data_IF_496410720595
#
_entry.id   IF_496410720595
#
_cell.length_a   1.000
_cell.length_b   1.000
_cell.length_c   1.000
_cell.angle_alpha   90.00
_cell.angle_beta   90.00
_cell.angle_gamma   90.00
#
_symmetry.space_group_name_H-M   'P 1'
#
loop_
_entity.id
_entity.type
_entity.pdbx_description
1 polymer ?
#
# COMPACT_ATOMS: atom_id res chain seq x y z
N UNK A 1 -27.83 19.31 7.34
CA UNK A 1 -26.83 18.32 5.72
C UNK A 1 -27.71 18.12 4.53
N UNK A 2 -27.47 18.55 3.51
CA UNK A 2 -28.03 18.24 2.33
C UNK A 2 -28.01 16.59 1.68
N UNK A 3 -28.62 15.71 1.67
CA UNK A 3 -28.38 14.92 0.75
C UNK A 3 -28.31 14.87 -0.70
N UNK A 4 -27.01 14.45 -1.51
CA UNK A 4 -27.01 14.67 -2.57
C UNK A 4 -27.64 13.86 -3.45
N UNK A 5 -28.25 13.76 -4.43
CA UNK A 5 -28.92 12.97 -5.00
C UNK A 5 -28.10 12.37 -5.85
N UNK A 6 -27.52 10.92 -6.25
CA UNK A 6 -26.12 10.47 -7.08
C UNK A 6 -27.66 10.07 -8.39
N UNK A 7 -27.01 11.28 -9.52
CA UNK A 7 -27.70 9.95 -10.76
C UNK A 7 -27.10 9.29 -10.84
N UNK A 8 -27.54 8.33 -12.05
CA UNK A 8 -27.14 7.13 -13.34
C UNK A 8 -26.51 7.49 -13.71
N UNK A 9 -26.29 8.89 -14.74
CA UNK A 9 -25.20 9.17 -15.40
C UNK A 9 -23.92 9.35 -14.40
N UNK A 10 -24.26 9.82 -13.14
CA UNK A 10 -22.60 10.40 -12.32
C UNK A 10 -22.11 8.95 -12.14
N UNK A 11 -22.51 7.83 -12.04
CA UNK A 11 -22.51 6.80 -11.65
C UNK A 11 -21.95 5.76 -12.70
N UNK A 12 -22.36 5.72 -14.13
CA UNK A 12 -21.71 5.42 -15.41
C UNK A 12 -20.42 6.35 -15.96
N UNK A 13 -20.44 7.43 -15.68
CA UNK A 13 -19.12 8.65 -15.80
C UNK A 13 -18.45 8.22 -14.59
N UNK A 14 -18.09 7.42 -13.32
CA UNK A 14 -17.11 7.01 -12.36
C UNK A 14 -17.00 5.67 -12.98
N UNK A 15 -17.61 4.78 -13.23
CA UNK A 15 -17.26 3.73 -13.97
C UNK A 15 -16.26 3.61 -14.88
N UNK A 16 -16.86 4.12 -15.92
CA UNK A 16 -16.15 4.67 -17.42
C UNK A 16 -14.89 5.12 -16.69
N UNK A 17 -13.99 5.95 -15.67
CA UNK A 17 -12.82 6.28 -15.57
C UNK A 17 -12.80 5.52 -14.38
N UNK A 18 -13.21 4.70 -13.82
CA UNK A 18 -12.43 3.45 -12.95
C UNK A 18 -11.94 2.00 -14.11
N UNK A 19 -12.98 2.03 -14.53
CA UNK A 19 -12.38 1.36 -16.27
C UNK A 19 -10.91 1.47 -16.78
N UNK A 20 -11.21 2.37 -17.52
CA UNK A 20 -9.92 3.45 -17.70
C UNK A 20 -8.68 3.12 -17.03
N UNK A 21 -9.14 3.91 -16.02
CA UNK A 21 -8.11 3.76 -15.24
C UNK A 21 -7.03 2.36 -14.87
N UNK A 22 -8.11 1.47 -14.17
CA UNK A 22 -7.56 -0.07 -13.85
C UNK A 22 -7.41 -0.37 -15.31
N UNK A 23 -7.66 -0.60 -16.68
CA UNK A 23 -6.80 -0.60 -17.42
C UNK A 23 -5.09 0.23 -17.85
N UNK A 24 -4.93 1.01 -17.42
CA UNK A 24 -4.06 1.62 -17.84
C UNK A 24 -2.89 1.01 -16.44
N UNK A 25 -3.35 0.49 -15.55
CA UNK A 25 -2.73 -0.19 -14.20
C UNK A 25 -2.33 -1.69 -14.90
N UNK A 26 -2.49 -2.02 -16.07
CA UNK A 26 -2.60 -3.78 -16.55
C UNK A 26 -0.89 -3.92 -17.33
N UNK A 27 -0.81 -4.66 -16.64
CA UNK A 27 0.82 -5.33 -16.97
C UNK A 27 0.78 -5.61 -18.44
N UNK A 28 1.92 -5.02 -19.50
CA UNK A 28 1.47 -5.79 -21.03
C UNK A 28 1.61 -6.94 -21.12
N UNK A 29 2.33 -7.89 -20.31
CA UNK A 29 1.79 -9.67 -20.23
C UNK A 29 0.36 -9.97 -20.02
N UNK A 30 -0.55 -8.86 -19.33
CA UNK A 30 -1.40 -9.19 -18.74
C UNK A 30 -2.62 -9.34 -17.92
N UNK A 31 -1.36 -9.05 -16.56
CA UNK A 31 -1.80 -9.05 -15.38
C UNK A 31 -1.92 -7.81 -15.17
N UNK A 32 -2.20 -7.88 -13.43
CA UNK A 32 -2.40 -6.72 -12.20
C UNK A 32 -1.48 -6.77 -11.31
N UNK A 33 -0.48 -5.81 -11.39
CA UNK A 33 -0.03 -6.20 -9.84
C UNK A 33 -0.14 -4.60 -8.93
N UNK A 34 -0.70 -5.70 -7.96
CA UNK A 34 -0.95 -4.25 -6.94
C UNK A 34 0.51 -4.34 -5.32
N UNK A 35 0.28 -3.58 -4.62
CA UNK A 35 1.00 -3.83 -3.76
C UNK A 35 -0.01 -4.30 -2.33
N UNK A 36 0.47 -5.45 -1.94
CA UNK A 36 0.05 -5.82 -0.74
C UNK A 36 -0.15 -4.94 1.06
N UNK A 37 -0.47 -4.38 1.08
CA UNK A 37 -0.19 -3.88 2.06
C UNK A 37 -0.91 -4.85 3.45
N UNK A 38 -0.09 -5.25 4.62
CA UNK A 38 -0.76 -6.19 5.84
C UNK A 38 -0.05 -5.61 7.08
N UNK A 39 0.38 -6.41 8.14
CA UNK A 39 1.21 -5.23 9.17
C UNK A 39 2.75 -5.43 8.83
N UNK A 40 3.30 -4.38 9.86
CA UNK A 40 4.44 -4.47 10.04
C UNK A 40 5.72 -5.41 10.62
N UNK A 41 4.61 -6.57 10.60
CA UNK A 41 5.82 -7.88 11.20
C UNK A 41 6.35 -8.32 10.43
N UNK A 42 6.41 -8.40 8.67
CA UNK A 42 7.27 -8.78 7.62
C UNK A 42 8.79 -8.13 7.71
N UNK A 43 8.11 -6.77 7.68
CA UNK A 43 9.55 -5.92 7.98
C UNK A 43 10.30 -6.43 9.34
N UNK A 44 10.06 -6.68 10.16
CA UNK A 44 10.26 -6.28 11.62
C UNK A 44 11.09 -8.01 11.51
N UNK A 45 10.78 -9.04 11.01
CA UNK A 45 11.10 -10.43 10.62
C UNK A 45 12.66 -10.40 9.84
N UNK A 46 12.00 -9.22 8.67
CA UNK A 46 13.23 -9.23 7.54
C UNK A 46 14.31 -8.52 8.81
N UNK A 47 14.42 -7.48 9.28
CA UNK A 47 15.57 -6.89 10.27
C UNK A 47 16.25 -7.95 10.98
N UNK A 48 15.45 -8.56 12.41
CA UNK A 48 16.06 -9.42 13.21
C UNK A 48 16.63 -11.09 12.30
N UNK A 49 16.59 -11.13 11.01
CA UNK A 49 16.54 -12.03 10.65
C UNK A 49 18.08 -11.86 9.53
N UNK A 50 18.21 -10.50 9.33
CA UNK A 50 19.59 -9.69 8.57
C UNK A 50 20.59 -9.77 9.69
N UNK A 51 20.30 -8.74 11.09
CA UNK A 51 20.87 -9.17 12.49
C UNK A 51 21.78 -10.30 12.68
N UNK A 52 20.83 -11.07 12.57
CA UNK A 52 21.26 -12.69 12.77
C UNK A 52 22.05 -13.68 11.72
N UNK A 53 22.05 -12.81 10.66
CA UNK A 53 22.91 -13.55 9.09
C UNK A 53 23.90 -12.40 9.62
N UNK A 54 24.45 -11.87 9.82
CA UNK A 54 25.57 -10.63 9.94
C UNK A 54 25.61 -9.78 8.85
N UNK A 55 24.45 -9.39 7.83
CA UNK A 55 24.10 -8.80 6.65
C UNK A 55 23.20 -7.64 6.84
N UNK A 56 23.08 -6.94 8.16
CA UNK A 56 22.40 -5.60 8.43
C UNK A 56 23.08 -5.10 8.20
N UNK A 57 22.41 -3.45 7.22
CA UNK A 57 23.10 -2.46 7.14
C UNK A 57 22.54 -0.77 7.91
N UNK A 58 23.29 -0.27 8.24
CA UNK A 58 22.14 1.29 8.66
C UNK A 58 21.71 1.71 8.00
N UNK A 59 21.77 1.79 6.64
CA UNK A 59 20.69 2.73 6.13
C UNK A 59 19.53 1.76 5.83
N UNK A 60 19.42 0.69 5.66
CA UNK A 60 18.12 -0.70 6.06
C UNK A 60 17.89 -0.57 6.90
N UNK A 61 18.40 -0.39 8.36
CA UNK A 61 17.35 -0.10 9.31
C UNK A 61 17.17 1.17 9.71
N UNK A 62 17.54 1.79 9.21
CA UNK A 62 16.76 3.60 9.32
C UNK A 62 15.99 3.67 8.11
N UNK A 63 15.92 2.91 6.78
CA UNK A 63 14.39 2.85 6.67
C UNK A 63 13.91 2.07 6.87
N UNK A 64 13.67 0.56 7.26
CA UNK A 64 12.55 -0.14 7.69
C UNK A 64 12.25 0.78 8.67
N UNK A 65 12.79 1.31 9.96
CA UNK A 65 12.71 1.53 11.13
C UNK A 65 11.77 3.15 11.24
N UNK A 66 11.65 4.09 9.82
CA UNK A 66 11.13 4.39 9.68
C UNK A 66 9.36 4.25 8.62
N UNK A 67 9.75 3.49 8.24
CA UNK A 67 8.45 2.51 7.48
C UNK A 67 8.01 1.95 8.89
N UNK A 68 8.26 1.15 9.78
CA UNK A 68 7.73 0.69 10.97
C UNK A 68 6.75 2.08 11.51
N UNK A 69 7.62 2.64 12.34
CA UNK A 69 7.16 4.15 12.98
C UNK A 69 5.87 5.11 12.32
N UNK A 70 6.06 4.65 10.57
CA UNK A 70 4.87 5.63 9.38
C UNK A 70 3.42 4.98 9.72
N UNK A 71 3.63 3.17 9.86
CA UNK A 71 2.67 2.62 10.60
C UNK A 71 1.72 2.86 12.08
N UNK A 72 2.84 3.46 12.90
CA UNK A 72 2.08 3.48 14.31
C UNK A 72 0.87 4.42 14.20
N UNK A 73 -0.19 4.04 15.55
CA UNK A 73 -0.74 4.72 15.64
C UNK A 73 -1.08 5.41 16.38
N UNK A 74 -2.13 6.29 16.82
CA UNK A 74 -1.83 7.58 17.39
C UNK A 74 -2.28 6.94 18.98
N UNK A 75 -2.73 6.18 18.93
CA UNK A 75 -2.14 5.61 20.46
C UNK A 75 -1.27 5.03 21.13
N UNK A 76 -0.04 4.68 19.99
CA UNK A 76 1.35 4.18 20.06
C UNK A 76 1.30 2.74 19.62
N UNK A 77 -0.36 2.15 19.02
CA UNK A 77 0.16 0.49 18.92
C UNK A 77 0.60 0.76 17.24
#
# INVERSE_FOLDING_TARGET
MATQVVTNDAVSGALDRAVERLLTLQDPAGYWKGELETNVTMEAEDLLLRQFLGIRSADLTEETARWIRSKQRADGT
#
